data_IF_941569715802
#
_entry.id   IF_941569715802
#
_cell.length_a   1.000
_cell.length_b   1.000
_cell.length_c   1.000
_cell.angle_alpha   90.00
_cell.angle_beta   90.00
_cell.angle_gamma   90.00
#
_symmetry.space_group_name_H-M   'P 1'
#
loop_
_entity.id
_entity.type
_entity.pdbx_description
1 polymer ?
#
# COMPACT_ATOMS: atom_id res chain seq x y z
N UNK A 1 7.52 -25.26 8.41
CA UNK A 1 8.36 -24.43 8.94
C UNK A 1 9.43 -23.04 7.79
N UNK A 2 9.91 -23.55 6.30
CA UNK A 2 10.70 -22.26 5.85
C UNK A 2 10.23 -21.53 4.95
N UNK A 3 8.95 -21.60 5.52
CA UNK A 3 8.22 -20.20 5.17
C UNK A 3 8.09 -19.07 6.26
N UNK A 4 8.28 -19.70 7.29
CA UNK A 4 8.35 -19.02 8.73
C UNK A 4 9.04 -18.09 9.19
N UNK A 5 10.39 -18.46 8.16
CA UNK A 5 12.04 -17.95 8.29
C UNK A 5 11.83 -16.64 7.66
N UNK A 6 10.97 -15.87 7.45
CA UNK A 6 10.61 -14.22 7.29
C UNK A 6 10.47 -13.71 8.47
N UNK A 7 9.90 -14.19 9.27
CA UNK A 7 9.44 -13.47 10.79
C UNK A 7 10.91 -13.12 11.55
N UNK A 8 11.98 -13.90 11.62
CA UNK A 8 12.96 -14.19 11.82
C UNK A 8 13.95 -13.07 11.71
N UNK A 9 13.76 -12.56 10.45
CA UNK A 9 15.10 -11.33 10.04
C UNK A 9 14.70 -10.15 10.72
N UNK A 10 15.81 -9.37 10.64
CA UNK A 10 15.47 -8.50 12.03
C UNK A 10 14.85 -7.28 11.33
N UNK A 11 15.06 -6.99 9.94
CA UNK A 11 14.27 -5.96 8.94
C UNK A 11 12.83 -6.50 8.93
N UNK A 12 12.20 -7.53 8.68
CA UNK A 12 9.99 -7.78 8.70
C UNK A 12 9.84 -7.29 9.41
N UNK A 13 9.97 -6.83 10.79
CA UNK A 13 8.95 -5.65 11.19
C UNK A 13 9.19 -4.54 10.51
N UNK A 14 10.21 -3.30 10.01
CA UNK A 14 10.23 -2.42 9.24
C UNK A 14 9.53 -2.38 7.93
N UNK A 15 9.83 -3.44 6.98
CA UNK A 15 9.37 -3.70 6.11
C UNK A 15 7.64 -3.44 6.45
N UNK A 16 7.29 -4.60 6.49
CA UNK A 16 5.93 -4.62 7.10
C UNK A 16 5.24 -3.79 8.00
N UNK A 17 6.23 -2.97 8.60
CA UNK A 17 5.34 -1.37 8.81
C UNK A 17 5.20 -0.89 8.05
N UNK A 18 6.56 -0.41 7.23
CA UNK A 18 6.48 -0.12 6.32
C UNK A 18 5.23 -0.35 5.03
N UNK A 19 5.13 -1.05 4.38
CA UNK A 19 3.64 -1.90 3.76
C UNK A 19 2.25 -1.26 4.88
N UNK A 20 2.21 -0.63 5.56
CA UNK A 20 1.28 -0.56 6.12
C UNK A 20 0.76 -1.63 6.57
N UNK A 21 1.16 -2.80 7.19
CA UNK A 21 0.78 -4.00 7.56
C UNK A 21 0.63 -4.05 9.63
N UNK A 22 -0.91 -3.76 9.70
CA UNK A 22 -0.67 -4.12 11.40
C UNK A 22 -1.25 -5.15 11.81
N UNK A 23 -1.91 -6.47 11.19
CA UNK A 23 -2.18 -7.32 11.81
C UNK A 23 -2.06 -8.57 11.23
N UNK A 24 -1.44 -9.82 11.88
CA UNK A 24 -1.07 -10.88 11.49
C UNK A 24 -1.95 -12.01 11.38
N UNK A 25 -2.81 -12.60 11.10
CA UNK A 25 -4.00 -13.06 11.14
C UNK A 25 -3.83 -14.96 10.82
N UNK A 26 -3.73 -15.40 11.96
CA UNK A 26 -3.96 -17.05 11.39
C UNK A 26 -5.08 -17.42 11.89
N UNK A 27 -6.42 -17.49 10.95
CA UNK A 27 -7.61 -17.64 10.24
C UNK A 27 -7.97 -19.02 10.83
N UNK A 28 -9.24 -19.37 11.50
CA UNK A 28 -10.02 -20.59 11.78
C UNK A 28 -10.27 -20.86 10.23
N UNK A 29 -9.91 -22.50 10.18
CA UNK A 29 -9.85 -23.21 9.16
C UNK A 29 -11.68 -23.93 9.11
N UNK A 30 -12.41 -23.49 9.01
CA UNK A 30 -13.41 -24.35 8.65
C UNK A 30 -13.84 -25.44 7.89
N UNK A 31 -13.06 -25.28 6.62
CA UNK A 31 -13.72 -25.59 5.57
C UNK A 31 -12.28 -26.59 4.93
N UNK A 32 -11.47 -26.66 6.21
CA UNK A 32 -9.99 -27.60 6.59
C UNK A 32 -9.17 -27.59 4.97
N UNK A 33 -8.87 -26.12 4.22
CA UNK A 33 -8.86 -25.79 2.79
C UNK A 33 -7.05 -25.05 3.46
N UNK A 34 -6.65 -24.51 4.31
CA UNK A 34 -4.90 -23.86 4.67
C UNK A 34 -4.30 -24.58 5.34
N UNK A 35 -5.09 -25.56 6.39
CA UNK A 35 -3.60 -26.68 6.73
C UNK A 35 -3.85 -27.60 6.95
N UNK A 36 -3.38 -28.35 5.39
CA UNK A 36 -3.33 -29.75 4.80
C UNK A 36 -2.11 -30.54 5.07
N UNK A 37 -2.60 -31.72 5.59
CA UNK A 37 -1.27 -32.55 5.22
C UNK A 37 -2.14 -34.08 4.38
N UNK A 38 -1.93 -34.23 3.67
CA UNK A 38 -2.23 -35.30 2.95
C UNK A 38 -3.62 -35.48 2.26
N UNK A 39 -4.12 -33.75 1.85
CA UNK A 39 -5.04 -33.79 1.42
C UNK A 39 -6.31 -33.79 2.83
N UNK A 40 -5.89 -33.88 4.36
CA UNK A 40 -7.02 -33.78 4.96
C UNK A 40 -6.56 -32.39 5.91
N UNK A 41 -7.26 -32.07 6.75
CA UNK A 41 -6.90 -30.92 7.58
C UNK A 41 -6.24 -31.36 8.62
N UNK A 42 -5.26 -30.60 9.40
CA UNK A 42 -4.26 -30.69 9.90
C UNK A 42 -4.14 -29.80 11.15
N UNK A 43 -4.77 -29.98 12.36
CA UNK A 43 -5.11 -29.02 13.22
C UNK A 43 -3.63 -28.94 14.25
N UNK A 44 -2.75 -29.69 13.73
CA UNK A 44 -1.26 -29.33 14.54
C UNK A 44 -0.11 -28.58 13.78
N UNK A 45 -0.64 -28.34 12.37
CA UNK A 45 -0.02 -27.57 11.87
C UNK A 45 -0.19 -26.17 11.81
N UNK A 46 -1.48 -25.63 12.66
CA UNK A 46 -2.07 -24.51 13.37
C UNK A 46 -1.46 -24.29 14.41
N UNK A 47 -1.69 -25.36 15.00
CA UNK A 47 -1.07 -24.88 16.87
C UNK A 47 0.76 -24.74 15.93
N UNK A 48 1.26 -25.28 15.55
CA UNK A 48 3.09 -24.64 15.12
C UNK A 48 3.29 -23.66 14.71
N UNK A 49 2.06 -23.21 14.14
CA UNK A 49 2.35 -21.64 13.12
C UNK A 49 1.88 -20.35 14.17
N UNK A 50 1.37 -20.91 14.97
CA UNK A 50 0.55 -19.75 16.66
C UNK A 50 1.97 -19.97 17.58
N UNK A 51 2.26 -21.29 17.85
CA UNK A 51 3.54 -21.30 18.79
C UNK A 51 4.71 -20.62 18.01
N UNK A 52 5.25 -20.98 17.34
CA UNK A 52 6.04 -20.22 16.26
C UNK A 52 5.81 -18.76 16.56
N UNK A 53 5.00 -18.42 16.24
CA UNK A 53 4.15 -16.58 16.06
C UNK A 53 4.46 -16.03 17.83
N UNK A 54 4.54 -16.35 18.69
CA UNK A 54 4.23 -16.79 19.68
C UNK A 54 5.84 -16.41 20.57
N UNK A 55 6.59 -17.12 19.70
CA UNK A 55 8.08 -16.65 20.11
C UNK A 55 8.61 -15.62 18.84
N UNK A 56 8.19 -14.62 18.61
CA UNK A 56 8.18 -13.44 18.06
C UNK A 56 8.93 -12.23 18.55
N UNK A 57 9.70 -11.99 18.86
CA UNK A 57 9.68 -10.78 19.92
C UNK A 57 8.63 -9.31 19.88
N UNK A 58 8.54 -9.19 18.45
CA UNK A 58 8.40 -7.64 18.13
C UNK A 58 6.73 -8.15 17.53
N UNK A 59 6.32 -9.43 17.63
CA UNK A 59 4.93 -9.39 17.87
C UNK A 59 3.84 -9.21 18.72
N UNK A 60 2.71 -8.55 18.90
CA UNK A 60 1.87 -8.56 20.38
C UNK A 60 1.03 -9.39 19.83
N UNK A 61 0.58 -10.46 20.34
CA UNK A 61 -0.49 -11.41 20.58
C UNK A 61 -1.68 -10.69 21.27
N UNK A 62 -2.80 -10.57 20.42
CA UNK A 62 -4.45 -9.95 20.77
C UNK A 62 -5.27 -11.16 20.81
N UNK A 63 -6.17 -11.18 21.92
CA UNK A 63 -7.06 -11.95 21.99
C UNK A 63 -8.41 -11.17 21.13
N UNK A 64 -8.53 -11.75 20.26
CA UNK A 64 -10.36 -11.45 20.02
C UNK A 64 -10.94 -12.45 19.80
N UNK A 65 -10.80 -13.51 19.36
CA UNK A 65 -11.72 -14.67 20.02
C UNK A 65 -10.90 -16.25 19.94
N UNK A 66 -11.64 -16.84 20.33
CA UNK A 66 -11.12 -18.27 20.94
C UNK A 66 -10.54 -19.28 19.92
N UNK A 67 -10.63 -18.93 18.28
CA UNK A 67 -10.67 -19.52 17.08
C UNK A 67 -9.95 -18.57 16.41
N UNK A 68 -9.81 -17.68 16.33
CA UNK A 68 -8.45 -17.28 15.62
C UNK A 68 -7.80 -16.36 16.42
N UNK A 69 -6.64 -16.59 15.83
CA UNK A 69 -4.95 -15.68 16.56
C UNK A 69 -5.03 -14.57 15.63
N UNK A 70 -4.43 -13.35 16.50
CA UNK A 70 -4.10 -12.27 15.74
C UNK A 70 -3.03 -11.63 16.41
N UNK A 71 -2.06 -11.10 15.90
CA UNK A 71 -0.80 -10.58 16.02
C UNK A 71 -0.68 -8.93 15.92
N UNK A 72 -0.05 -8.53 16.55
CA UNK A 72 -0.25 -7.06 16.49
C UNK A 72 0.73 -6.51 16.14
N UNK A 73 1.76 -5.80 15.20
CA UNK A 73 2.88 -5.24 14.81
C UNK A 73 2.84 -3.57 15.26
N UNK A 74 3.44 -3.34 16.47
CA UNK A 74 3.18 -1.93 17.21
C UNK A 74 4.13 -0.79 16.79
N UNK A 75 4.92 -1.18 15.23
CA UNK A 75 5.20 0.12 14.66
C UNK A 75 4.82 0.58 12.92
N UNK A 76 4.02 -0.29 13.30
CA UNK A 76 3.31 0.02 11.77
C UNK A 76 2.64 1.38 11.59
N UNK A 77 3.06 1.93 10.22
CA UNK A 77 2.95 3.20 9.76
C UNK A 77 1.38 3.15 8.80
N UNK A 78 1.08 4.30 8.66
CA UNK A 78 -0.43 4.54 7.95
C UNK A 78 0.01 4.57 6.82
N UNK A 79 -1.11 3.91 5.46
CA UNK A 79 -1.18 4.35 4.19
C UNK A 79 -0.55 4.93 3.31
N UNK A 80 -0.27 5.96 3.73
CA UNK A 80 0.59 7.51 4.02
C UNK A 80 1.39 8.22 4.74
N UNK A 81 2.90 7.87 4.71
CA UNK A 81 3.95 8.45 5.68
C UNK A 81 4.61 9.19 4.79
N UNK A 82 5.23 10.75 6.13
CA UNK A 82 6.37 11.10 5.65
C UNK A 82 7.80 10.25 6.64
N UNK A 83 8.58 10.52 5.51
CA UNK A 83 10.03 9.68 5.43
C UNK A 83 10.95 10.89 5.70
N UNK A 84 11.22 11.42 6.84
CA UNK A 84 12.36 12.69 7.37
C UNK A 84 13.85 12.17 7.55
N UNK A 85 14.37 10.89 7.27
CA UNK A 85 15.59 10.51 7.36
C UNK A 85 16.69 11.86 6.28
N UNK A 86 17.53 12.49 7.31
CA UNK A 86 17.82 12.41 8.82
C UNK A 86 18.04 13.41 9.54
N UNK A 87 17.48 14.42 9.23
CA UNK A 87 17.38 15.53 10.07
C UNK A 87 16.69 15.43 11.55
N UNK A 88 15.46 14.69 11.55
CA UNK A 88 14.66 13.96 13.55
C UNK A 88 16.15 13.34 14.08
N UNK A 89 16.35 12.41 13.18
CA UNK A 89 17.72 11.61 14.13
C UNK A 89 18.73 12.28 14.47
N UNK A 90 19.43 13.24 13.91
CA UNK A 90 20.73 14.14 14.58
C UNK A 90 19.77 15.14 15.54
N UNK A 91 18.68 15.72 15.35
CA UNK A 91 18.28 16.29 16.30
C UNK A 91 17.97 15.46 17.72
N UNK A 92 17.16 14.55 18.05
CA UNK A 92 16.87 14.03 19.32
C UNK A 92 17.89 13.62 20.06
N UNK A 93 18.85 12.92 19.30
CA UNK A 93 20.44 12.65 20.08
C UNK A 93 20.98 13.69 20.71
N UNK A 94 20.33 14.93 20.67
CA UNK A 94 21.48 16.01 21.03
C UNK A 94 20.57 16.96 21.51
N UNK A 95 19.41 16.49 22.17
CA UNK A 95 18.15 17.14 23.67
C UNK A 95 17.91 16.26 24.33
N UNK A 96 18.29 15.95 25.70
CA UNK A 96 17.84 15.60 27.04
C UNK A 96 16.57 16.34 27.15
N UNK A 97 15.49 15.38 26.46
CA UNK A 97 13.86 15.87 26.38
C UNK A 97 13.14 16.20 27.64
N UNK A 98 13.21 17.76 27.66
CA UNK A 98 12.00 18.26 28.77
C UNK A 98 10.68 18.14 28.15
N UNK A 99 9.93 18.33 29.37
CA UNK A 99 8.59 18.60 28.81
C UNK A 99 7.77 19.27 27.78
N UNK A 100 8.90 20.58 27.71
CA UNK A 100 8.82 21.87 27.18
C UNK A 100 9.54 21.51 25.71
N UNK A 101 10.70 20.74 25.12
CA UNK A 101 10.98 20.77 24.08
C UNK A 101 10.18 19.98 23.24
N UNK A 102 9.64 18.67 24.00
CA UNK A 102 8.67 17.76 23.16
C UNK A 102 7.36 18.38 22.93
N UNK A 103 6.51 19.43 23.78
CA UNK A 103 5.87 19.98 22.98
C UNK A 103 6.07 20.86 21.73
N UNK A 104 7.37 21.62 21.72
CA UNK A 104 7.51 22.43 20.70
C UNK A 104 8.35 21.57 19.31
N UNK A 105 8.46 20.07 19.77
CA UNK A 105 8.86 19.60 18.41
C UNK A 105 7.75 18.90 17.90
N UNK A 106 7.20 18.61 18.29
CA UNK A 106 5.19 18.19 18.10
C UNK A 106 4.58 19.10 17.25
N UNK A 107 4.68 21.12 17.67
CA UNK A 107 4.65 22.05 16.29
C UNK A 107 5.32 22.23 15.54
N UNK A 108 6.60 21.69 15.50
CA UNK A 108 7.56 21.88 14.41
C UNK A 108 7.62 20.30 13.83
N UNK A 109 6.72 19.63 13.99
CA UNK A 109 7.26 18.02 12.82
C UNK A 109 6.42 18.37 11.51
N UNK A 110 6.98 17.36 11.02
CA UNK A 110 6.09 17.23 9.43
C UNK A 110 4.81 15.78 9.63
N UNK A 111 3.81 15.94 9.61
CA UNK A 111 2.45 15.49 9.60
C UNK A 111 1.25 15.09 8.33
N UNK A 112 1.66 13.83 8.12
CA UNK A 112 -0.11 13.85 7.56
C UNK A 112 -1.12 14.08 8.43
N UNK A 113 -2.07 15.24 8.16
CA UNK A 113 -3.45 15.05 8.70
C UNK A 113 -4.22 14.34 8.70
N UNK A 114 -4.91 14.50 6.86
CA UNK A 114 -5.95 13.23 6.21
C UNK A 114 -5.51 12.96 5.43
N UNK A 115 -6.94 11.33 5.18
CA UNK A 115 -6.09 10.59 4.08
C UNK A 115 -7.25 10.64 3.59
N UNK A 116 -7.94 11.45 2.29
CA UNK A 116 -9.22 10.48 1.69
C UNK A 116 -9.21 9.81 0.48
N UNK A 117 -9.40 8.21 0.47
CA UNK A 117 -9.28 7.66 -1.00
C UNK A 117 -10.94 8.43 -1.68
N UNK A 118 -10.89 8.88 -2.66
CA UNK A 118 -11.65 9.23 -3.61
C UNK A 118 -11.74 8.11 -4.60
N UNK A 119 -10.92 7.33 -4.67
CA UNK A 119 -11.40 6.12 -5.30
C UNK A 119 -9.98 4.88 -5.11
N UNK A 120 -9.95 3.80 -5.97
CA UNK A 120 -8.78 2.48 -5.82
C UNK A 120 -7.31 3.57 -6.23
N UNK A 121 -7.60 4.28 -7.23
CA UNK A 121 -6.44 4.90 -7.74
C UNK A 121 -6.77 6.20 -7.87
N UNK A 122 -6.78 6.91 -6.67
CA UNK A 122 -6.90 8.44 -6.22
C UNK A 122 -7.09 8.84 -4.74
N UNK A 123 -6.06 9.43 -4.52
CA UNK A 123 -6.27 9.67 -3.06
C UNK A 123 -6.25 11.14 -2.89
N UNK A 124 -6.61 12.04 -1.89
CA UNK A 124 -6.00 13.07 -1.70
C UNK A 124 -5.70 13.29 0.00
N UNK A 125 -4.54 13.92 -0.03
CA UNK A 125 -3.56 13.30 0.78
C UNK A 125 -3.27 15.36 1.77
N UNK A 126 -3.87 15.46 2.71
CA UNK A 126 -3.25 16.84 3.66
C UNK A 126 -2.18 16.98 4.22
N UNK A 127 -1.53 17.32 4.73
CA UNK A 127 0.23 17.49 4.77
C UNK A 127 0.20 18.48 5.58
N UNK A 128 1.15 18.69 6.74
CA UNK A 128 1.83 19.87 7.32
C UNK A 128 3.44 19.68 6.86
N UNK A 129 4.16 20.40 6.17
CA UNK A 129 5.78 20.61 6.25
C UNK A 129 6.20 21.55 6.89
N UNK A 130 6.61 21.35 7.82
CA UNK A 130 7.41 22.27 8.72
C UNK A 130 9.03 22.72 8.04
N UNK A 131 9.90 21.20 7.59
CA UNK A 131 11.33 21.16 7.29
C UNK A 131 11.12 20.49 5.97
N UNK A 132 11.85 21.02 4.61
CA UNK A 132 11.70 20.29 3.81
C UNK A 132 13.19 20.37 3.34
N UNK A 133 13.60 18.99 2.54
CA UNK A 133 13.01 18.28 1.85
C UNK A 133 12.02 17.14 2.90
N UNK A 134 11.01 16.22 2.00
CA UNK A 134 10.62 15.25 2.91
C UNK A 134 9.92 14.26 1.63
N UNK A 135 10.11 12.53 2.19
CA UNK A 135 9.41 11.96 1.26
C UNK A 135 8.03 11.63 1.74
N UNK A 136 6.89 11.94 1.24
CA UNK A 136 5.58 11.31 1.27
C UNK A 136 6.44 9.92 0.70
N UNK A 137 5.78 8.69 1.62
CA UNK A 137 5.69 7.45 0.93
C UNK A 137 4.77 6.71 1.25
N UNK A 138 4.34 6.38 0.27
CA UNK A 138 3.08 5.67 -0.18
C UNK A 138 3.02 4.31 -0.16
N UNK A 139 2.47 3.59 0.87
CA UNK A 139 2.12 1.56 1.28
C UNK A 139 1.86 0.79 0.45
N UNK A 140 1.93 1.44 -1.13
CA UNK A 140 1.91 0.60 -2.63
C UNK A 140 3.01 0.19 -3.12
N UNK A 141 2.81 -1.13 -3.57
CA UNK A 141 4.17 -1.36 -4.20
C UNK A 141 4.66 -0.30 -5.53
N UNK A 142 5.73 0.11 -5.64
CA UNK A 142 6.28 0.73 -7.01
C UNK A 142 5.83 0.43 -8.10
N UNK A 143 5.17 1.63 -8.42
CA UNK A 143 5.18 1.77 -9.82
C UNK A 143 5.33 3.24 -10.67
N UNK A 144 5.72 3.30 -11.81
CA UNK A 144 5.94 4.52 -12.27
C UNK A 144 5.06 5.55 -12.73
N UNK A 145 3.66 4.85 -13.00
CA UNK A 145 2.57 5.56 -13.16
C UNK A 145 1.57 6.29 -12.10
N UNK A 146 2.50 6.10 -11.13
CA UNK A 146 1.99 6.98 -10.13
C UNK A 146 2.64 7.87 -9.80
N UNK A 147 1.41 9.36 -9.78
CA UNK A 147 2.19 10.29 -9.87
C UNK A 147 1.73 11.17 -8.43
N UNK A 148 2.04 12.06 -7.67
CA UNK A 148 1.65 13.26 -6.66
C UNK A 148 1.14 14.95 -7.46
N UNK A 149 0.30 15.08 -7.41
CA UNK A 149 -0.11 16.93 -7.74
C UNK A 149 -0.50 17.33 -6.49
N UNK A 150 0.32 18.79 -6.70
CA UNK A 150 0.44 20.08 -5.56
C UNK A 150 0.17 20.67 -6.75
N UNK A 151 -1.10 21.40 -6.50
CA UNK A 151 -1.34 22.53 -7.26
C UNK A 151 -1.33 21.89 -8.93
N UNK A 152 -0.68 22.99 -9.71
CA UNK A 152 -0.09 22.61 -11.01
C UNK A 152 1.35 21.39 -11.25
N UNK A 153 2.06 21.53 -10.32
CA UNK A 153 3.21 20.68 -10.22
C UNK A 153 2.57 19.09 -10.06
N UNK A 154 3.70 18.53 -10.87
CA UNK A 154 3.55 17.08 -11.06
C UNK A 154 4.76 16.63 -10.06
N UNK A 155 4.64 15.46 -9.30
CA UNK A 155 5.90 14.94 -9.08
C UNK A 155 5.62 13.67 -9.13
N UNK A 156 6.64 12.58 -9.71
CA UNK A 156 6.71 11.52 -10.04
C UNK A 156 6.83 10.55 -8.67
N UNK A 157 6.29 9.53 -8.92
CA UNK A 157 6.92 8.34 -8.04
C UNK A 157 8.34 7.78 -8.13
N UNK A 158 8.89 8.09 -7.23
CA UNK A 158 10.16 7.29 -6.65
C UNK A 158 10.52 5.96 -6.12
N UNK A 159 11.27 5.30 -6.41
CA UNK A 159 11.49 3.81 -5.65
C UNK A 159 12.30 4.27 -3.96
N UNK A 160 11.08 3.96 -3.27
CA UNK A 160 11.30 3.98 -1.80
C UNK A 160 11.15 2.25 -1.25
N UNK A 161 12.36 1.62 -0.65
CA UNK A 161 12.22 0.15 -0.05
C UNK A 161 11.16 -0.41 -0.90
N UNK A 162 11.00 -0.39 -2.25
CA UNK A 162 10.01 -1.08 -3.10
C UNK A 162 8.46 -0.28 -2.88
N UNK A 163 8.19 0.69 -2.67
CA UNK A 163 6.94 1.61 -2.26
C UNK A 163 6.91 2.79 -2.93
N UNK A 164 6.13 3.22 -3.36
CA UNK A 164 5.59 4.71 -4.13
C UNK A 164 6.71 6.06 -3.03
N UNK A 165 7.34 6.47 -3.51
CA UNK A 165 7.35 7.94 -2.80
C UNK A 165 7.65 9.33 -3.47
N UNK A 166 7.29 10.46 -3.17
CA UNK A 166 7.14 12.11 -3.85
C UNK A 166 7.74 13.05 -3.03
N UNK A 167 8.41 12.90 -3.62
CA UNK A 167 10.05 14.40 -2.59
C UNK A 167 8.57 15.67 -2.76
N UNK A 168 8.29 16.19 -1.46
CA UNK A 168 8.04 17.12 -1.06
C UNK A 168 9.53 18.27 -0.65
N UNK A 169 9.76 19.18 -1.44
CA UNK A 169 11.11 20.04 -1.58
C UNK A 169 10.52 21.65 -0.81
N UNK A 170 9.22 21.08 -0.35
CA UNK A 170 8.55 23.42 -0.15
C UNK A 170 8.04 22.47 1.82
N UNK A 171 8.17 23.93 2.31
CA UNK A 171 7.30 23.60 3.34
C UNK A 171 5.82 24.25 3.47
N UNK A 172 4.84 23.93 4.61
CA UNK A 172 3.39 24.54 4.26
C UNK A 172 2.45 23.69 4.80
N UNK A 173 1.45 24.26 4.51
CA UNK A 173 0.38 22.97 4.67
C UNK A 173 -0.08 23.15 2.96
N UNK A 174 -0.36 21.65 2.39
CA UNK A 174 -0.50 21.25 1.33
C UNK A 174 -1.42 20.30 1.07
N UNK A 175 -2.48 20.09 -0.12
CA UNK A 175 -3.06 19.12 -0.70
C UNK A 175 -2.54 18.36 -1.42
N UNK A 176 -2.32 17.51 -1.36
CA UNK A 176 -1.71 16.50 -2.52
C UNK A 176 -2.62 15.58 -3.13
N UNK A 177 -2.67 15.49 -4.19
CA UNK A 177 -3.61 14.58 -5.31
C UNK A 177 -2.71 13.45 -5.61
N UNK A 178 -2.69 11.83 -4.82
CA UNK A 178 -1.75 11.32 -5.10
C UNK A 178 -2.74 10.09 -6.56
N UNK A 179 -2.22 10.14 -7.57
CA UNK A 179 -3.28 9.52 -8.87
C UNK A 179 -2.23 8.55 -9.43
N UNK A 180 -3.08 7.09 -10.06
CA UNK A 180 -2.46 6.22 -11.58
C UNK A 180 -3.08 6.82 -12.30
N UNK A 181 -2.04 6.94 -13.21
CA UNK A 181 -2.46 7.24 -14.37
C UNK A 181 -2.58 5.91 -16.16
N UNK A 182 -2.24 4.94 -14.99
CA UNK A 182 -2.95 3.69 -15.91
C UNK A 182 -3.89 3.94 -16.67
N UNK A 183 -5.14 4.17 -15.88
CA UNK A 183 -6.54 4.73 -16.52
C UNK A 183 -6.61 5.42 -18.03
N UNK A 184 -5.45 6.09 -17.95
CA UNK A 184 -5.41 6.50 -19.33
C UNK A 184 -5.62 5.87 -20.58
N UNK A 185 -4.63 4.87 -20.54
CA UNK A 185 -4.29 4.11 -21.57
C UNK A 185 -5.34 3.39 -21.37
N UNK A 186 -6.21 2.90 -20.57
CA UNK A 186 -7.73 1.75 -20.20
C UNK A 186 -8.79 2.69 -21.32
N UNK A 187 -8.91 4.10 -20.91
CA UNK A 187 -10.16 4.79 -22.12
C UNK A 187 -9.35 4.78 -23.36
N UNK A 188 -8.09 4.60 -23.79
CA UNK A 188 -7.83 4.52 -25.36
C UNK A 188 -7.70 3.22 -26.00
N UNK A 189 -7.78 1.77 -25.14
CA UNK A 189 -8.50 0.76 -25.29
C UNK A 189 -8.93 0.38 -25.80
N UNK A 190 -10.25 1.03 -24.78
CA UNK A 190 -11.65 1.02 -25.43
C UNK A 190 -12.25 1.67 -26.15
N UNK A 191 -11.38 2.64 -26.63
CA UNK A 191 -11.53 3.10 -28.17
C UNK A 191 -10.93 2.51 -29.41
N UNK A 192 -10.14 2.14 -29.19
CA UNK A 192 -10.00 1.38 -30.03
C UNK A 192 -10.70 -0.44 -30.78
N UNK A 193 -10.76 -1.09 -29.18
CA UNK A 193 -11.92 -2.03 -29.44
C UNK A 193 -13.38 -1.71 -29.63
N UNK A 194 -13.84 -0.50 -29.37
CA UNK A 194 -15.33 -0.02 -29.86
C UNK A 194 -15.04 -0.35 -31.34
N UNK A 195 -14.01 0.67 -31.89
CA UNK A 195 -14.15 0.87 -33.56
C UNK A 195 -13.65 -0.63 -34.09
N UNK A 196 -12.48 -1.14 -33.55
CA UNK A 196 -12.48 -2.51 -34.31
C UNK A 196 -13.58 -3.41 -34.02
N UNK A 197 -14.88 -3.76 -33.15
CA UNK A 197 -15.88 -3.75 -33.25
C UNK A 197 -17.45 -3.77 -33.96
N UNK A 198 -17.05 -1.99 -34.47
CA UNK A 198 -17.47 -1.84 -35.66
C UNK A 198 -17.24 -2.17 -36.78
N UNK A 199 -16.33 -1.98 -36.94
CA UNK A 199 -15.28 -2.60 -38.10
C UNK A 199 -15.55 -3.95 -38.70
N UNK A 200 -15.84 -5.17 -37.49
CA UNK A 200 -15.80 -6.69 -37.68
C UNK A 200 -17.53 -6.76 -38.11
N UNK A 201 -17.78 -5.77 -37.53
CA UNK A 201 -19.90 -5.88 -37.31
C UNK A 201 -20.11 -5.48 -39.15
N UNK A 202 -19.88 -4.60 -39.36
CA UNK A 202 -19.50 -4.03 -41.02
C UNK A 202 -19.60 -4.82 -41.95
N UNK A 203 -18.13 -5.51 -41.32
CA UNK A 203 -17.56 -6.65 -42.49
C UNK A 203 -18.38 -7.52 -42.99
N UNK A 204 -19.48 -8.22 -41.33
CA UNK A 204 -20.25 -9.69 -41.23
C UNK A 204 -21.19 -8.76 -42.27
N UNK A 205 -21.98 -7.59 -41.72
CA UNK A 205 -23.27 -7.24 -42.73
C UNK A 205 -22.70 -7.33 -43.98
N UNK A 206 -22.06 -6.49 -44.44
CA UNK A 206 -21.50 -6.43 -45.81
C UNK A 206 -21.81 -7.69 -46.31
N UNK A 207 -21.12 -8.70 -45.59
CA UNK A 207 -20.74 -10.55 -46.80
C UNK A 207 -22.29 -10.88 -46.42
N UNK A 208 -23.01 -10.62 -45.38
CA UNK A 208 -24.59 -11.19 -45.08
C UNK A 208 -25.00 -10.82 -46.37
N UNK A 209 -25.20 -9.19 -46.59
CA UNK A 209 -25.63 -8.62 -47.59
C UNK A 209 -25.39 -9.16 -49.21
N UNK A 210 -24.26 -9.60 -49.32
CA UNK A 210 -23.39 -9.88 -50.45
C UNK A 210 -23.76 -11.28 -50.52
N UNK A 211 -24.07 -12.22 -49.98
CA UNK A 211 -24.60 -13.51 -49.67
C UNK A 211 -25.69 -14.01 -50.34
N UNK A 212 -26.80 -12.83 -49.45
CA UNK A 212 -28.17 -13.25 -49.46
C UNK A 212 -28.45 -12.62 -51.21
N UNK A 213 -27.92 -11.57 -51.63
CA UNK A 213 -27.90 -11.27 -53.16
C UNK A 213 -27.40 -12.20 -54.36
N UNK A 214 -27.05 -13.15 -53.89
CA UNK A 214 -26.57 -13.78 -54.66
C UNK A 214 -27.37 -15.40 -55.11
N UNK A 215 -28.41 -15.12 -54.47
CA UNK A 215 -29.48 -16.28 -54.09
C UNK A 215 -30.67 -15.57 -55.16
N UNK A 216 -30.35 -15.69 -56.45
CA UNK A 216 -31.46 -15.74 -57.83
C UNK A 216 -31.13 -16.29 -58.50
#
# INVERSE_FOLDING_TARGET
MRELSYFLNPETPDILAQMAVKYIIVPFDSEGEIFIAEHQYNHQQREEVEEFLDTIPWLKKIKVTDKIAVYEIPSYKDHFFLDNSPINQLRISNYELTRNSQFAIEQLSNEVREIKMIDPTKYLVSLRISEAPVNLVFSETYDELWQAKMGKRIIPSTLYNNLNSFSVDQAGDFEIVVEFTAQKYVYWGLVVSAFTLLMSAGVLVYLFILSSGGRL
#
